data_IF_014996661079
#
_entry.id   IF_014996661079
#
_cell.length_a   1.000
_cell.length_b   1.000
_cell.length_c   1.000
_cell.angle_alpha   90.00
_cell.angle_beta   90.00
_cell.angle_gamma   90.00
#
_symmetry.space_group_name_H-M   'P 1'
#
loop_
_entity.id
_entity.type
_entity.pdbx_description
1 polymer ?
#
# COMPACT_ATOMS: atom_id res chain seq x y z
N UNK A 1 -6.98 -11.47 17.95
CA UNK A 1 -7.69 -10.10 17.67
C UNK A 1 -7.12 -8.72 17.83
N UNK A 2 -6.86 -8.15 18.29
CA UNK A 2 -6.17 -6.54 18.31
C UNK A 2 -5.01 -7.06 18.05
N UNK A 3 -3.92 -6.85 17.46
CA UNK A 3 -2.68 -7.02 16.69
C UNK A 3 -3.05 -7.07 14.82
N UNK A 4 -3.98 -7.56 14.75
CA UNK A 4 -4.49 -7.53 13.37
C UNK A 4 -5.48 -6.28 13.30
N UNK A 5 -6.31 -5.79 14.44
CA UNK A 5 -7.00 -4.67 14.14
C UNK A 5 -5.72 -3.41 14.27
N UNK A 6 -4.81 -3.57 14.93
CA UNK A 6 -3.82 -1.97 15.45
C UNK A 6 -3.01 -2.38 13.74
N UNK A 7 -2.99 -3.86 12.97
CA UNK A 7 -2.65 -3.80 11.95
C UNK A 7 -3.64 -3.19 10.82
N UNK A 8 -4.53 -3.33 11.01
CA UNK A 8 -5.33 -2.79 9.75
C UNK A 8 -5.34 -1.34 10.14
N UNK A 9 -4.95 -0.42 11.64
CA UNK A 9 -5.17 0.81 11.78
C UNK A 9 -4.00 1.39 11.21
N UNK A 10 -2.67 0.81 11.53
CA UNK A 10 -1.47 1.32 11.07
C UNK A 10 -1.38 1.39 9.39
N UNK A 11 -1.61 0.34 9.25
CA UNK A 11 -1.69 0.70 7.55
C UNK A 11 -2.56 1.37 6.80
N UNK A 12 -3.74 1.58 7.25
CA UNK A 12 -4.90 2.73 7.04
C UNK A 12 -4.59 4.00 7.12
N UNK A 13 -4.35 4.28 8.29
CA UNK A 13 -3.77 5.72 8.07
C UNK A 13 -2.16 5.92 8.01
N UNK A 14 -1.29 4.82 7.13
CA UNK A 14 -0.33 5.33 6.69
C UNK A 14 -0.61 5.65 4.85
N UNK A 15 -1.47 4.77 4.47
CA UNK A 15 -1.80 4.89 3.23
C UNK A 15 -2.72 5.93 3.10
N UNK A 16 -3.25 6.70 4.32
CA UNK A 16 -3.77 8.20 3.61
C UNK A 16 -3.10 9.12 3.86
N UNK A 17 -2.29 8.63 4.77
CA UNK A 17 -1.19 9.98 4.63
C UNK A 17 -0.36 10.10 3.18
N UNK A 18 0.16 8.62 3.07
CA UNK A 18 0.59 8.75 0.95
C UNK A 18 -0.22 9.20 0.40
N UNK A 19 -2.01 8.62 0.65
CA UNK A 19 -2.94 9.63 -0.17
C UNK A 19 -2.90 11.03 -0.56
N UNK A 20 -2.45 11.97 1.20
CA UNK A 20 -2.64 13.53 1.64
C UNK A 20 -1.13 13.75 0.64
N UNK A 21 -0.34 13.50 1.13
CA UNK A 21 1.27 13.72 0.28
C UNK A 21 1.21 13.94 -1.08
N UNK A 22 0.50 13.13 -2.14
CA UNK A 22 0.50 12.46 -3.13
C UNK A 22 -0.55 13.61 -3.68
N UNK A 23 -1.92 13.67 -3.28
CA UNK A 23 -2.55 14.60 -3.60
C UNK A 23 -2.10 16.00 -3.60
N UNK A 24 -1.27 16.71 -2.62
CA UNK A 24 -0.10 17.53 -2.79
C UNK A 24 0.33 17.59 -4.16
N UNK A 25 1.16 16.63 -3.98
CA UNK A 25 2.26 16.38 -5.05
C UNK A 25 1.42 16.72 -6.64
N UNK A 26 0.60 16.12 -7.36
CA UNK A 26 -0.02 16.24 -8.11
C UNK A 26 -0.87 17.46 -8.48
N UNK A 27 -1.38 18.17 -7.38
CA UNK A 27 -2.61 19.27 -7.66
C UNK A 27 -1.93 20.93 -6.76
N UNK A 28 -1.10 20.46 -6.24
CA UNK A 28 -1.21 21.80 -5.17
C UNK A 28 0.97 22.63 -5.43
N UNK A 29 1.32 21.80 -6.30
CA UNK A 29 2.77 22.45 -6.97
C UNK A 29 3.99 21.12 -6.51
N UNK A 30 3.75 19.98 -6.23
CA UNK A 30 4.63 19.44 -6.70
C UNK A 30 4.87 18.21 -7.85
N UNK A 31 4.08 18.86 -8.90
CA UNK A 31 4.37 18.11 -10.23
C UNK A 31 5.50 17.99 -10.91
N UNK A 32 6.76 19.16 -10.04
CA UNK A 32 8.50 18.78 -10.68
C UNK A 32 8.91 17.57 -9.76
N UNK A 33 8.05 16.82 -8.56
CA UNK A 33 8.89 15.68 -8.54
C UNK A 33 8.27 14.41 -8.67
N UNK A 34 7.44 14.60 -9.98
CA UNK A 34 7.04 13.24 -10.83
C UNK A 34 7.91 13.55 -11.72
N UNK A 35 8.51 14.44 -12.60
CA UNK A 35 8.95 15.22 -13.41
C UNK A 35 10.30 13.94 -13.63
N UNK A 36 11.34 14.85 -12.22
CA UNK A 36 12.42 14.15 -11.70
C UNK A 36 12.94 12.49 -11.46
N UNK A 37 10.93 11.75 -11.43
CA UNK A 37 11.29 10.13 -11.13
C UNK A 37 11.55 9.85 -11.98
N UNK A 38 11.03 10.35 -13.46
CA UNK A 38 10.90 9.68 -14.44
C UNK A 38 12.47 10.00 -15.37
N UNK A 39 12.87 8.88 -16.19
CA UNK A 39 14.09 8.42 -16.43
C UNK A 39 14.13 9.26 -17.51
N UNK A 40 15.50 10.07 -18.55
CA UNK A 40 15.92 10.57 -19.37
C UNK A 40 15.85 9.89 -20.78
N UNK A 41 14.89 9.75 -22.01
CA UNK A 41 14.18 11.32 -21.88
C UNK A 41 13.23 11.88 -21.56
N UNK A 42 12.39 10.70 -21.15
CA UNK A 42 10.56 11.28 -20.48
C UNK A 42 10.65 12.11 -19.75
N UNK A 43 11.34 12.51 -19.19
CA UNK A 43 11.76 14.12 -18.21
C UNK A 43 11.67 14.98 -18.36
N UNK A 44 11.97 14.95 -19.98
CA UNK A 44 11.38 16.40 -20.81
C UNK A 44 10.47 16.32 -21.25
N UNK A 45 9.45 15.08 -21.87
CA UNK A 45 8.19 15.42 -23.03
C UNK A 45 7.00 15.44 -21.73
N UNK A 46 6.53 17.06 -21.83
CA UNK A 46 5.48 17.10 -21.29
C UNK A 46 4.12 16.39 -21.36
N UNK A 47 3.83 15.27 -22.53
CA UNK A 47 3.05 14.69 -22.85
C UNK A 47 3.57 13.22 -21.71
N UNK A 48 4.60 12.45 -22.02
CA UNK A 48 5.36 11.53 -20.67
C UNK A 48 5.22 12.23 -19.52
N UNK A 49 5.08 13.42 -18.71
CA UNK A 49 4.86 13.80 -17.23
C UNK A 49 3.62 13.54 -17.17
N UNK A 50 2.12 14.25 -18.62
CA UNK A 50 1.28 14.21 -17.81
C UNK A 50 0.76 12.75 -18.28
N UNK A 51 1.21 11.95 -18.87
CA UNK A 51 0.29 10.83 -18.93
C UNK A 51 0.69 9.72 -17.54
N UNK A 52 2.36 9.76 -17.15
CA UNK A 52 2.57 9.29 -15.76
C UNK A 52 1.50 9.42 -14.42
N UNK A 53 1.14 10.99 -14.10
CA UNK A 53 1.08 12.04 -13.78
C UNK A 53 -0.61 11.44 -13.41
N UNK A 54 -1.40 11.36 -14.89
CA UNK A 54 -2.81 10.64 -14.67
C UNK A 54 -2.87 9.46 -14.30
N UNK A 55 -1.70 8.39 -14.55
CA UNK A 55 -1.87 6.92 -14.21
C UNK A 55 -1.42 6.63 -12.66
N UNK A 56 -0.60 7.68 -12.05
CA UNK A 56 -0.37 7.45 -10.43
C UNK A 56 -1.19 8.39 -9.94
N UNK A 57 -2.41 9.48 -10.23
CA UNK A 57 -3.45 9.92 -9.64
C UNK A 57 -4.80 8.26 -9.22
N UNK A 58 -5.20 7.43 -9.94
CA UNK A 58 -5.29 6.27 -10.15
C UNK A 58 -5.15 6.00 -8.80
N UNK A 59 -2.89 5.51 -8.54
CA UNK A 59 -2.79 4.59 -7.88
C UNK A 59 -3.46 5.48 -6.16
N UNK A 60 -2.98 6.98 -6.40
CA UNK A 60 -3.34 7.61 -5.06
C UNK A 60 -4.92 7.33 -4.64
N UNK A 61 -5.66 7.87 -5.50
CA UNK A 61 -6.97 6.97 -4.95
C UNK A 61 -7.25 5.90 -4.74
N UNK A 62 -6.70 5.01 -5.52
CA UNK A 62 -7.26 3.74 -4.54
C UNK A 62 -6.01 3.23 -3.36
N UNK A 63 -4.84 3.54 -2.93
CA UNK A 63 -4.76 3.54 -2.33
C UNK A 63 -5.79 4.58 -0.89
N UNK A 64 -6.34 5.72 -1.23
CA UNK A 64 -7.43 6.60 -0.42
C UNK A 64 -8.07 5.40 0.06
N UNK A 65 -8.91 4.63 -1.20
CA UNK A 65 -9.90 3.76 -0.62
C UNK A 65 -9.54 2.85 0.15
N UNK A 66 -8.52 1.63 -0.12
CA UNK A 66 -8.05 0.86 0.14
C UNK A 66 -7.26 1.46 2.25
N UNK A 67 -7.09 2.89 2.04
CA UNK A 67 -6.53 3.33 3.07
C UNK A 67 -7.84 3.51 4.34
N UNK A 68 -9.33 4.16 3.93
CA UNK A 68 -10.20 3.96 4.56
C UNK A 68 -10.69 2.80 4.83
N UNK A 69 -10.87 1.65 3.99
CA UNK A 69 -11.17 0.47 4.07
C UNK A 69 -10.82 0.03 4.87
N UNK A 70 -9.16 -0.31 5.11
CA UNK A 70 -8.78 -0.48 6.34
C UNK A 70 -9.05 -0.17 7.58
N UNK A 71 -9.20 0.88 7.90
CA UNK A 71 -9.66 1.63 8.97
C UNK A 71 -11.56 1.18 9.20
N UNK A 72 -12.16 0.94 8.46
CA UNK A 72 -13.53 0.45 8.67
C UNK A 72 -13.29 -1.12 9.21
N UNK A 73 -12.49 -1.70 8.42
CA UNK A 73 -11.86 -3.49 8.59
C UNK A 73 -11.64 -3.56 10.09
N UNK A 74 -10.90 -2.27 10.35
CA UNK A 74 -10.42 -2.28 12.20
C UNK A 74 -11.59 -2.06 13.05
N UNK A 75 -12.81 -2.02 12.68
CA UNK A 75 -13.57 -1.51 13.61
C UNK A 75 -14.19 -3.42 13.99
N UNK A 76 -13.86 -4.62 13.09
CA UNK A 76 -14.35 -5.72 12.91
C UNK A 76 -13.43 -6.66 12.17
N UNK A 77 -12.41 -6.94 13.15
CA UNK A 77 -11.57 -7.68 12.52
C UNK A 77 -11.73 -8.73 12.00
N UNK A 78 -11.99 -9.89 13.04
CA UNK A 78 -12.73 -10.90 12.61
C UNK A 78 -13.40 -11.14 11.29
N UNK A 79 -14.30 -10.27 10.88
CA UNK A 79 -15.04 -10.56 9.82
C UNK A 79 -14.59 -9.85 9.06
N UNK A 80 -13.27 -9.10 8.89
CA UNK A 80 -12.58 -8.29 7.57
C UNK A 80 -11.22 -8.73 7.13
N UNK A 81 -11.71 -10.74 7.57
CA UNK A 81 -10.02 -11.40 7.37
C UNK A 81 -9.89 -10.70 5.42
N UNK A 82 -10.89 -10.70 4.59
CA UNK A 82 -10.59 -10.45 3.17
C UNK A 82 -9.95 -9.14 3.28
N UNK A 83 -10.18 -8.34 3.54
CA UNK A 83 -9.41 -6.62 3.46
C UNK A 83 -8.08 -7.14 3.61
N UNK A 84 -7.56 -7.70 4.62
CA UNK A 84 -6.49 -7.92 5.09
C UNK A 84 -5.19 -8.61 3.53
N UNK A 85 -6.28 -9.82 3.61
CA UNK A 85 -5.78 -10.53 2.22
C UNK A 85 -6.02 -9.39 1.12
N UNK A 86 -6.75 -8.66 0.15
CA UNK A 86 -7.12 -7.08 -0.21
C UNK A 86 -5.81 -6.89 -0.37
N UNK A 87 -5.56 -5.74 0.45
CA UNK A 87 -4.22 -5.25 1.39
C UNK A 87 -2.90 -6.33 0.70
N UNK A 88 -2.46 -7.31 1.14
CA UNK A 88 -0.85 -8.37 0.89
C UNK A 88 -1.38 -8.57 -0.81
N UNK A 89 -2.50 -8.67 -0.94
CA UNK A 89 -2.27 -8.75 -2.57
C UNK A 89 -1.98 -7.51 -3.25
N UNK A 90 -2.47 -6.37 -3.02
CA UNK A 90 -1.83 -4.90 -3.66
C UNK A 90 -0.69 -4.47 -3.46
N UNK A 91 -0.55 -4.95 -2.14
CA UNK A 91 1.26 -4.67 -1.61
C UNK A 91 2.08 -5.87 -2.79
N UNK A 92 1.63 -7.03 -3.25
CA UNK A 92 2.87 -7.95 -3.83
C UNK A 92 2.69 -7.20 -5.31
N UNK A 93 1.89 -7.05 -5.89
CA UNK A 93 1.44 -6.69 -7.15
C UNK A 93 2.02 -5.48 -7.40
N UNK A 94 1.23 -4.60 -6.77
CA UNK A 94 1.19 -2.78 -7.05
C UNK A 94 2.98 -2.44 -6.55
N UNK A 95 3.03 -2.80 -4.99
CA UNK A 95 4.12 -2.60 -4.02
C UNK A 95 5.61 -3.31 -4.33
N UNK A 96 5.42 -4.77 -4.98
CA UNK A 96 6.53 -5.28 -5.25
C UNK A 96 6.89 -5.28 -6.44
N UNK A 97 6.01 -5.91 -7.34
CA UNK A 97 6.29 -6.10 -8.78
C UNK A 97 6.32 -5.12 -9.89
N UNK A 98 5.33 -4.05 -9.28
CA UNK A 98 5.24 -2.84 -10.31
C UNK A 98 6.64 -1.95 -10.22
N UNK A 99 6.77 -2.32 -9.14
CA UNK A 99 8.31 -1.24 -8.25
C UNK A 99 9.58 -1.86 -9.10
N UNK A 100 9.94 -3.57 -9.37
CA UNK A 100 10.72 -4.37 -9.39
C UNK A 100 10.82 -3.83 -11.42
N UNK A 101 9.60 -3.87 -11.88
CA UNK A 101 9.15 -3.72 -13.44
C UNK A 101 9.26 -2.11 -13.64
N UNK A 102 9.21 -1.36 -12.98
CA UNK A 102 10.04 0.08 -12.85
C UNK A 102 11.00 0.18 -13.23
N UNK A 103 12.37 -0.17 -11.95
CA UNK A 103 13.59 -0.64 -12.13
C UNK A 103 13.96 -1.17 -13.11
N UNK A 104 13.47 -2.01 -13.67
CA UNK A 104 13.73 -3.11 -15.15
C UNK A 104 13.20 -2.11 -16.11
N UNK A 105 12.38 -0.86 -16.36
CA UNK A 105 12.56 0.21 -17.18
C UNK A 105 13.18 1.34 -16.75
N UNK A 106 14.39 1.54 -16.12
CA UNK A 106 15.11 2.56 -16.11
C UNK A 106 14.78 3.29 -14.69
N UNK A 107 13.83 3.10 -13.96
CA UNK A 107 13.28 4.01 -12.98
C UNK A 107 14.81 3.91 -12.03
N UNK A 108 15.21 4.94 -10.90
CA UNK A 108 16.36 4.92 -10.00
C UNK A 108 16.02 4.10 -8.93
N UNK A 109 16.80 3.04 -9.22
CA UNK A 109 16.21 1.62 -8.01
C UNK A 109 16.26 2.25 -6.44
N UNK A 110 17.07 3.44 -6.35
CA UNK A 110 17.42 4.32 -4.82
C UNK A 110 15.64 4.47 -4.21
N UNK A 111 14.95 4.81 -5.42
CA UNK A 111 13.34 5.61 -5.26
C UNK A 111 12.76 4.39 -4.85
N UNK A 112 12.99 2.89 -5.05
CA UNK A 112 11.95 1.94 -5.21
C UNK A 112 11.85 0.95 -4.14
N UNK A 113 13.51 0.98 -3.91
CA UNK A 113 14.13 -0.41 -2.83
C UNK A 113 13.48 -0.11 -1.62
N UNK A 114 13.47 1.38 -1.20
CA UNK A 114 12.87 1.46 0.10
C UNK A 114 11.29 0.95 0.41
N UNK A 115 10.62 1.97 -0.79
CA UNK A 115 9.57 1.23 -0.86
C UNK A 115 9.15 -0.30 -0.88
N UNK A 116 9.53 -1.10 -1.56
CA UNK A 116 9.64 -2.59 -1.48
C UNK A 116 9.67 -3.36 -0.07
N UNK A 117 10.76 -2.72 0.42
CA UNK A 117 11.12 -3.39 1.95
C UNK A 117 9.56 -2.70 2.59
N UNK A 118 9.27 -1.80 2.86
CA UNK A 118 7.74 -1.41 3.37
C UNK A 118 6.60 -2.32 2.80
N UNK A 119 6.56 -2.43 1.72
CA UNK A 119 5.87 -3.44 1.06
C UNK A 119 6.01 -5.11 1.65
N UNK A 120 6.70 -5.08 1.53
CA UNK A 120 7.64 -6.59 2.18
C UNK A 120 7.14 -7.18 4.06
N UNK A 121 7.61 -5.66 4.02
CA UNK A 121 6.87 -5.75 6.31
C UNK A 121 5.70 -5.73 6.29
N UNK A 122 4.68 -4.98 5.39
CA UNK A 122 3.18 -4.80 5.57
C UNK A 122 2.82 -6.63 4.94
N UNK A 123 3.11 -6.98 3.94
CA UNK A 123 2.85 -8.34 3.73
C UNK A 123 3.31 -9.57 4.94
N UNK A 124 4.29 -9.16 5.39
CA UNK A 124 5.17 -10.41 6.52
C UNK A 124 4.44 -10.17 7.70
N UNK A 125 3.88 -8.86 8.02
CA UNK A 125 3.17 -9.06 9.36
C UNK A 125 1.93 -9.14 9.12
N UNK A 126 1.17 -8.63 7.95
CA UNK A 126 -0.48 -8.94 7.65
C UNK A 126 -0.71 -10.14 7.75
N UNK A 127 0.75 -11.55 6.88
CA UNK A 127 -0.03 -12.50 7.08
C UNK A 127 0.39 -12.88 8.19
N UNK A 128 1.48 -12.89 8.90
CA UNK A 128 1.63 -13.39 10.64
C UNK A 128 0.28 -12.83 11.44
N UNK A 129 -0.28 -11.67 11.17
CA UNK A 129 -1.44 -11.75 12.64
C UNK A 129 -2.72 -12.08 12.07
N UNK A 130 -2.78 -12.42 10.75
CA UNK A 130 -4.31 -12.90 9.94
C UNK A 130 -3.63 -14.60 10.39
N UNK A 131 -2.49 -15.19 10.48
CA UNK A 131 -2.38 -16.65 11.07
C UNK A 131 -2.83 -16.57 13.11
N UNK A 132 -2.45 -15.82 13.17
CA UNK A 132 -2.67 -15.66 15.11
C UNK A 132 -3.94 -15.30 15.43
N UNK A 133 -4.49 -14.40 14.12
CA UNK A 133 -5.93 -14.09 14.46
C UNK A 133 -7.03 -15.69 14.58
N UNK A 134 -6.68 -16.01 13.32
CA UNK A 134 -7.11 -17.59 12.81
C UNK A 134 -7.09 -18.60 14.09
N UNK A 135 -5.57 -18.31 14.48
CA UNK A 135 -5.21 -19.82 15.41
C UNK A 135 -6.30 -19.48 16.62
N UNK A 136 -6.40 -18.24 17.36
CA UNK A 136 -6.99 -17.50 18.56
C UNK A 136 -9.12 -18.24 17.92
N UNK A 137 -9.34 -17.62 16.79
CA UNK A 137 -10.73 -17.99 16.87
C UNK A 137 -10.51 -19.55 16.38
N UNK A 138 -10.45 -20.42 16.46
CA UNK A 138 -10.38 -22.03 16.76
C UNK A 138 -9.68 -22.62 17.92
N UNK A 139 -9.06 -22.36 19.00
CA UNK A 139 -8.80 -22.26 19.87
C UNK A 139 -10.34 -21.77 21.13
N UNK A 140 -11.09 -21.07 20.60
CA UNK A 140 -12.32 -20.53 21.17
C UNK A 140 -12.75 -21.40 20.88
N UNK A 141 -13.18 -21.60 19.56
CA UNK A 141 -14.44 -22.64 19.01
C UNK A 141 -14.16 -24.30 19.38
N UNK A 142 -13.09 -24.47 20.21
CA UNK A 142 -12.92 -25.66 21.07
C UNK A 142 -12.48 -25.64 22.17
N UNK A 143 -12.76 -24.62 23.34
CA UNK A 143 -13.11 -24.48 24.15
C UNK A 143 -12.13 -24.29 25.29
N UNK A 144 -10.29 -24.47 24.27
CA UNK A 144 -9.37 -24.22 24.72
C UNK A 144 -8.85 -22.82 24.57
N UNK A 145 -9.41 -21.93 25.18
CA UNK A 145 -9.31 -20.76 24.91
C UNK A 145 -8.68 -20.50 26.55
N UNK A 146 -8.01 -20.42 27.26
CA UNK A 146 -7.72 -19.50 28.98
C UNK A 146 -8.22 -18.34 29.13
#
# INVERSE_FOLDING_TARGET
MKKLQWWFRIVGVFYLLLTVMNIWALFLGGSQLLTDTLPAPMNADALAVSAFSDAWMVFVFELGALGIMALVAARRPAQSRIMAWVIILAELFRGVVADAIWIGRGYAASSYIGFIVIHLLIMATGVLFLRQAQASHEAAQLGMAD
#
